data_IF_226366926085
#
_entry.id   IF_226366926085
#
_cell.length_a   1.000
_cell.length_b   1.000
_cell.length_c   1.000
_cell.angle_alpha   90.00
_cell.angle_beta   90.00
_cell.angle_gamma   90.00
#
_symmetry.space_group_name_H-M   'P 1'
#
loop_
_entity.id
_entity.type
_entity.pdbx_description
1 polymer ?
#
# COMPACT_ATOMS: atom_id res chain seq x y z
N UNK A 1 20.07 -47.46 -38.58
CA UNK A 1 20.13 -46.12 -38.29
C UNK A 1 18.72 -45.77 -38.77
N UNK A 2 18.05 -45.28 -37.54
CA UNK A 2 17.20 -43.95 -38.09
C UNK A 2 16.80 -43.48 -36.87
N UNK A 3 16.77 -41.99 -36.59
CA UNK A 3 17.29 -40.84 -35.56
C UNK A 3 15.99 -40.35 -34.88
N UNK A 4 16.19 -40.58 -33.62
CA UNK A 4 15.55 -39.99 -32.90
C UNK A 4 15.71 -38.39 -32.65
N UNK A 5 14.62 -37.41 -33.40
CA UNK A 5 14.69 -35.73 -33.46
C UNK A 5 14.25 -35.88 -31.64
N UNK A 6 15.15 -35.53 -31.10
CA UNK A 6 15.07 -34.48 -29.97
C UNK A 6 14.74 -33.11 -30.34
N UNK A 7 13.31 -32.98 -30.13
CA UNK A 7 12.86 -31.26 -30.01
C UNK A 7 13.04 -30.93 -28.65
N UNK A 8 13.89 -30.19 -28.19
CA UNK A 8 14.30 -28.90 -27.56
C UNK A 8 12.90 -27.90 -27.35
N UNK A 9 12.54 -28.42 -26.83
CA UNK A 9 11.42 -27.34 -25.83
C UNK A 9 12.36 -26.17 -25.31
N UNK A 10 12.94 -25.10 -25.66
CA UNK A 10 13.33 -24.14 -24.68
C UNK A 10 11.60 -23.33 -24.25
N UNK A 11 11.94 -23.52 -22.76
CA UNK A 11 10.19 -22.89 -21.86
C UNK A 11 11.61 -21.39 -21.78
N UNK A 12 10.88 -20.70 -22.43
CA UNK A 12 10.96 -19.12 -22.31
C UNK A 12 10.35 -19.27 -20.79
N UNK A 13 11.14 -18.99 -19.98
CA UNK A 13 10.62 -18.32 -18.90
C UNK A 13 10.55 -16.86 -18.93
N UNK A 14 9.44 -16.47 -18.98
CA UNK A 14 9.15 -15.45 -18.77
C UNK A 14 9.45 -15.00 -17.38
N UNK A 15 10.66 -14.08 -17.32
CA UNK A 15 10.68 -13.23 -15.48
C UNK A 15 9.56 -11.95 -15.49
N UNK A 16 8.76 -12.27 -14.81
CA UNK A 16 7.70 -11.72 -14.38
C UNK A 16 8.68 -10.49 -13.86
N UNK A 17 8.57 -9.23 -14.24
CA UNK A 17 9.03 -8.38 -13.62
C UNK A 17 8.60 -7.80 -12.48
N UNK A 18 9.35 -7.83 -11.52
CA UNK A 18 8.50 -7.91 -9.84
C UNK A 18 8.41 -6.41 -10.22
N UNK A 19 7.32 -6.00 -9.85
CA UNK A 19 6.92 -4.46 -9.60
C UNK A 19 6.02 -4.43 -7.89
N UNK A 20 7.04 -3.08 -7.64
CA UNK A 20 6.49 -2.37 -6.58
C UNK A 20 5.09 -2.25 -6.20
N UNK A 21 4.60 -2.66 -5.19
CA UNK A 21 3.32 -2.39 -4.80
C UNK A 21 2.67 -2.02 -4.04
N UNK A 22 1.34 -1.07 -3.70
CA UNK A 22 1.03 -0.39 -2.63
C UNK A 22 -0.13 -1.87 -2.24
N UNK A 23 0.03 -1.89 -0.53
CA UNK A 23 -0.85 -3.17 -0.13
C UNK A 23 -1.92 -2.52 1.37
N UNK A 24 -3.16 -2.42 1.52
CA UNK A 24 -3.86 -1.94 2.37
C UNK A 24 -4.49 -3.11 2.91
N UNK A 25 -3.86 -3.54 4.51
CA UNK A 25 -4.62 -4.63 5.24
C UNK A 25 -5.39 -4.24 5.97
N UNK A 26 -6.87 -4.41 5.61
CA UNK A 26 -7.69 -4.35 6.94
C UNK A 26 -7.72 -5.34 7.69
N UNK A 27 -7.26 -4.96 8.94
CA UNK A 27 -7.36 -5.41 10.43
C UNK A 27 -8.55 -5.10 11.43
N UNK A 28 -9.62 -4.50 10.67
CA UNK A 28 -10.52 -4.30 11.86
C UNK A 28 -11.69 -5.16 11.63
N UNK A 29 -12.15 -4.81 12.80
CA UNK A 29 -13.67 -6.20 12.72
C UNK A 29 -14.35 -5.62 11.58
N UNK A 30 -14.42 -4.34 11.27
CA UNK A 30 -15.54 -3.71 10.37
C UNK A 30 -14.78 -3.58 8.70
N UNK A 31 -15.76 -3.53 7.93
CA UNK A 31 -15.29 -3.02 6.39
C UNK A 31 -15.33 -1.23 6.72
N UNK A 32 -13.79 -0.96 5.40
CA UNK A 32 -14.04 0.20 5.12
C UNK A 32 -14.68 0.82 3.95
N UNK A 33 -14.03 1.73 3.13
CA UNK A 33 -14.37 2.16 1.84
C UNK A 33 -12.47 2.43 1.10
N UNK A 34 -12.40 2.16 -0.05
CA UNK A 34 -11.63 2.91 -0.36
C UNK A 34 -11.31 3.60 -1.94
N UNK A 35 -10.56 4.55 -1.68
CA UNK A 35 -10.65 5.31 -3.30
C UNK A 35 -9.51 5.26 -3.67
N UNK A 36 -9.43 5.06 -4.80
CA UNK A 36 -8.40 5.21 -5.65
C UNK A 36 -8.15 6.27 -6.82
N UNK A 37 -7.06 6.91 -6.38
CA UNK A 37 -7.00 7.73 -7.43
C UNK A 37 -5.93 7.96 -7.69
N UNK A 38 -5.49 7.91 -9.26
CA UNK A 38 -4.68 8.11 -9.98
C UNK A 38 -4.07 9.93 -11.18
N UNK A 39 -2.49 10.20 -10.79
CA UNK A 39 -2.81 11.36 -11.40
C UNK A 39 -3.11 11.77 -12.70
N UNK A 40 -3.53 10.34 -13.74
CA UNK A 40 -3.90 10.92 -14.92
C UNK A 40 -5.08 10.43 -15.57
N UNK A 41 -6.30 9.29 -13.78
CA UNK A 41 -7.37 9.44 -14.22
C UNK A 41 -8.14 10.05 -12.76
N UNK A 42 -8.77 10.83 -12.70
CA UNK A 42 -9.70 11.47 -12.04
C UNK A 42 -11.44 11.53 -12.17
N UNK A 43 -12.16 10.53 -11.91
CA UNK A 43 -13.82 10.95 -11.86
C UNK A 43 -14.23 10.99 -10.64
N UNK A 44 -14.94 11.48 -10.13
CA UNK A 44 -15.76 12.11 -8.75
C UNK A 44 -16.62 10.53 -8.52
N UNK A 45 -16.17 10.00 -7.67
CA UNK A 45 -17.84 8.78 -7.16
C UNK A 45 -17.27 7.52 -7.72
N UNK A 46 -16.33 7.92 -8.91
CA UNK A 46 -15.17 6.14 -9.89
C UNK A 46 -14.09 5.33 -8.50
N UNK A 47 -14.15 4.44 -8.49
CA UNK A 47 -13.10 4.27 -7.80
C UNK A 47 -13.20 3.94 -6.59
N UNK A 48 -13.89 3.84 -6.17
CA UNK A 48 -14.15 3.55 -4.95
C UNK A 48 -14.90 2.34 -4.46
N UNK A 49 -14.90 1.76 -3.32
CA UNK A 49 -14.98 0.22 -3.65
C UNK A 49 -15.03 0.14 -1.57
N UNK A 50 -15.41 -1.49 -1.56
CA UNK A 50 -15.66 -1.82 -0.17
C UNK A 50 -14.26 -2.50 -0.24
N UNK A 51 -13.34 -2.50 1.19
CA UNK A 51 -12.64 -3.14 1.58
C UNK A 51 -13.27 -3.83 2.70
N UNK A 52 -13.43 -5.15 2.80
CA UNK A 52 -14.21 -6.34 3.78
C UNK A 52 -13.29 -5.93 5.26
N UNK A 53 -13.81 -6.64 5.68
CA UNK A 53 -13.08 -6.76 7.32
C UNK A 53 -11.86 -7.91 6.74
N UNK A 54 -10.82 -7.70 7.70
CA UNK A 54 -9.61 -9.22 6.87
C UNK A 54 -9.02 -9.38 6.03
N UNK A 55 -9.49 -8.15 4.87
CA UNK A 55 -9.44 -8.23 3.89
C UNK A 55 -7.95 -7.40 3.18
N UNK A 56 -6.91 -7.80 2.70
CA UNK A 56 -6.21 -6.72 1.57
C UNK A 56 -6.86 -6.34 0.59
N UNK A 57 -6.28 -4.92 0.34
CA UNK A 57 -6.79 -4.51 -1.42
C UNK A 57 -4.91 -4.28 -1.80
N UNK A 58 -4.81 -4.68 -3.03
CA UNK A 58 -3.38 -4.46 -3.48
C UNK A 58 -3.28 -3.65 -5.14
N UNK A 59 -2.55 -3.01 -5.23
CA UNK A 59 -2.38 -2.24 -6.51
C UNK A 59 -0.61 -2.33 -6.49
N UNK A 60 -0.76 -1.65 -8.08
CA UNK A 60 0.89 -1.67 -8.46
C UNK A 60 0.83 -0.11 -8.34
N UNK A 61 2.38 0.44 -7.68
CA UNK A 61 3.44 1.57 -7.68
C UNK A 61 3.47 1.66 -8.59
N UNK A 62 2.38 2.96 -9.80
CA UNK A 62 2.68 3.13 -11.29
C UNK A 62 2.83 4.69 -11.11
N UNK A 63 3.61 5.21 -11.92
CA UNK A 63 3.87 6.74 -12.59
C UNK A 63 3.16 7.87 -10.87
N UNK A 64 2.86 8.97 -11.56
CA UNK A 64 2.96 9.73 -10.54
C UNK A 64 1.99 10.18 -10.07
N UNK A 65 1.46 10.86 -8.96
CA UNK A 65 0.43 11.56 -8.16
C UNK A 65 -0.98 10.46 -7.55
N UNK A 66 -0.41 9.05 -7.66
CA UNK A 66 -1.21 8.38 -7.09
C UNK A 66 -1.39 8.55 -5.57
N UNK A 67 -2.81 8.17 -5.47
CA UNK A 67 -3.05 7.94 -3.93
C UNK A 67 -4.55 7.24 -3.45
N UNK A 68 -4.56 6.34 -2.39
CA UNK A 68 -5.54 5.76 -2.06
C UNK A 68 -6.21 6.68 -0.67
N UNK A 69 -7.46 6.90 -0.65
CA UNK A 69 -8.37 7.44 0.41
C UNK A 69 -8.92 6.13 1.06
N UNK A 70 -8.81 6.52 2.49
CA UNK A 70 -9.87 5.43 3.36
C UNK A 70 -10.89 6.05 4.00
N UNK A 71 -11.98 5.75 3.92
CA UNK A 71 -12.66 5.94 4.88
C UNK A 71 -13.74 5.19 5.41
N UNK A 72 -14.68 5.39 7.25
CA UNK A 72 -15.39 4.32 7.24
C UNK A 72 -17.05 4.76 6.81
N UNK A 73 -16.78 5.22 5.38
CA UNK A 73 -18.30 5.39 4.83
C UNK A 73 -18.12 5.23 3.23
N UNK A 74 -19.15 5.35 2.37
CA UNK A 74 -18.94 5.61 1.09
C UNK A 74 -18.83 6.84 0.54
N UNK A 75 -18.88 7.76 1.22
CA UNK A 75 -19.11 9.25 1.01
C UNK A 75 -17.63 10.11 0.94
N UNK A 76 -16.70 9.22 0.48
CA UNK A 76 -14.95 10.17 0.58
C UNK A 76 -15.26 11.21 -0.09
N UNK A 77 -15.84 11.47 -0.93
CA UNK A 77 -15.92 13.13 -1.87
C UNK A 77 -16.75 14.36 -0.74
N UNK A 78 -17.51 13.80 0.13
CA UNK A 78 -18.40 14.77 1.24
C UNK A 78 -17.45 15.27 1.46
N UNK A 79 -17.09 16.72 1.90
CA UNK A 79 -16.32 17.80 2.75
C UNK A 79 -16.03 17.48 4.26
N UNK A 80 -17.14 16.97 5.01
CA UNK A 80 -16.57 16.27 6.36
C UNK A 80 -16.58 14.57 6.84
N UNK A 81 -16.31 14.01 5.24
CA UNK A 81 -16.17 12.90 6.09
C UNK A 81 -14.20 12.31 6.06
N UNK A 82 -14.02 12.19 7.59
CA UNK A 82 -12.36 12.34 7.61
C UNK A 82 -12.18 11.05 7.10
N UNK A 83 -10.77 11.11 6.70
CA UNK A 83 -10.39 9.82 5.68
C UNK A 83 -8.59 10.35 5.84
N UNK A 84 -8.28 9.35 5.66
CA UNK A 84 -6.57 8.86 5.77
C UNK A 84 -6.69 8.75 4.13
N UNK A 85 -5.20 9.42 4.17
CA UNK A 85 -4.73 9.97 2.14
C UNK A 85 -3.40 8.93 2.50
N UNK A 86 -2.82 8.07 1.72
CA UNK A 86 -1.72 7.56 1.76
C UNK A 86 -1.56 7.99 -0.01
N UNK A 87 -0.38 8.61 -0.06
CA UNK A 87 0.23 9.54 -1.24
C UNK A 87 0.92 8.72 -1.79
N UNK A 88 1.20 8.11 -3.00
CA UNK A 88 2.74 7.30 -3.62
C UNK A 88 2.81 7.69 -5.02
N UNK A 89 3.49 7.07 -5.07
CA UNK A 89 4.04 7.42 -6.79
C UNK A 89 5.38 6.59 -6.74
N UNK A 90 5.78 6.56 -8.12
CA UNK A 90 7.33 6.19 -8.84
C UNK A 90 7.95 6.98 -10.00
N UNK A 91 8.90 7.21 -10.26
CA UNK A 91 9.62 8.22 -10.89
C UNK A 91 10.91 8.14 -11.07
N UNK A 92 11.69 8.11 -11.93
CA UNK A 92 13.02 7.74 -12.32
C UNK A 92 13.56 6.52 -11.44
N UNK A 93 12.97 5.95 -10.99
CA UNK A 93 13.77 4.89 -10.34
C UNK A 93 13.08 4.87 -9.00
N UNK A 94 12.53 5.57 -8.10
CA UNK A 94 12.10 6.15 -7.32
C UNK A 94 10.99 5.99 -6.16
N UNK A 95 10.99 5.40 -5.57
CA UNK A 95 9.75 5.28 -4.85
C UNK A 95 9.64 6.46 -4.09
N UNK A 96 8.39 7.10 -3.95
CA UNK A 96 8.07 8.18 -2.98
C UNK A 96 6.29 8.16 -2.39
N UNK A 97 6.25 8.09 -1.16
CA UNK A 97 4.94 7.96 -0.57
C UNK A 97 5.19 9.41 0.73
N UNK A 98 3.87 9.35 1.24
CA UNK A 98 3.26 10.23 2.63
C UNK A 98 1.92 9.93 3.09
N UNK A 99 1.65 10.22 4.33
CA UNK A 99 0.44 9.59 5.18
C UNK A 99 -0.28 11.12 5.64
N UNK A 100 -1.52 11.08 5.15
CA UNK A 100 -2.05 12.44 5.75
C UNK A 100 -3.15 12.38 6.32
N UNK A 101 -4.02 13.08 7.25
CA UNK A 101 -5.61 13.19 7.16
C UNK A 101 -6.30 14.34 6.39
N UNK A 102 -7.55 14.35 6.23
CA UNK A 102 -8.22 15.65 5.33
C UNK A 102 -9.92 15.00 6.55
N UNK A 103 -10.19 16.08 6.24
CA UNK A 103 -11.33 16.26 7.22
C UNK A 103 -11.79 15.61 8.59
N UNK A 104 -10.69 15.30 8.90
CA UNK A 104 -10.18 14.84 10.70
C UNK A 104 -10.19 13.00 10.36
N UNK A 105 -10.22 13.05 11.93
CA UNK A 105 -9.74 11.28 12.21
C UNK A 105 -10.35 10.28 11.80
N UNK A 106 -10.79 9.46 10.79
CA UNK A 106 -11.32 8.38 10.64
C UNK A 106 -11.26 7.47 12.12
N UNK A 107 -9.91 7.12 12.89
CA UNK A 107 -9.36 5.94 12.92
C UNK A 107 -9.19 6.47 14.83
N UNK A 108 -9.73 7.54 15.19
CA UNK A 108 -9.47 8.03 16.65
C UNK A 108 -8.69 7.11 17.68
N UNK A 109 -9.76 5.78 17.79
CA UNK A 109 -9.58 5.31 19.07
C UNK A 109 -8.30 3.56 18.35
N UNK A 110 -8.34 3.70 16.78
CA UNK A 110 -8.26 2.49 15.92
C UNK A 110 -6.37 2.81 15.33
N UNK A 111 -4.97 2.06 16.11
CA UNK A 111 -3.87 2.70 15.11
C UNK A 111 -4.40 2.04 13.83
N UNK A 112 -3.30 3.19 12.99
CA UNK A 112 -2.45 2.38 11.92
C UNK A 112 -1.43 2.74 11.97
N UNK A 113 -0.69 1.80 10.83
CA UNK A 113 0.99 2.21 10.44
C UNK A 113 1.05 2.01 8.95
N UNK A 114 2.07 2.54 8.49
CA UNK A 114 2.58 1.91 6.85
C UNK A 114 3.89 1.82 7.22
N UNK A 115 4.30 0.53 6.72
CA UNK A 115 5.49 -0.45 6.72
C UNK A 115 5.86 -0.58 5.66
N UNK A 116 7.41 -0.49 5.51
CA UNK A 116 7.69 -0.98 3.90
C UNK A 116 8.55 -2.42 4.21
N UNK A 117 8.39 -2.95 3.08
CA UNK A 117 9.40 -4.21 3.04
C UNK A 117 10.10 -4.44 1.85
N UNK A 118 11.14 -5.11 1.48
CA UNK A 118 11.36 -5.55 -0.14
C UNK A 118 11.31 -7.12 -0.19
N UNK A 119 10.82 -7.91 -1.22
CA UNK A 119 10.42 -9.21 -1.16
C UNK A 119 9.16 -10.04 -0.59
N UNK A 120 9.39 -11.16 -0.30
CA UNK A 120 7.93 -11.89 0.32
C UNK A 120 8.17 -12.76 1.46
N UNK A 121 9.48 -12.23 2.25
CA UNK A 121 10.21 -12.73 3.13
C UNK A 121 10.52 -11.36 4.39
N UNK A 122 10.20 -11.95 6.00
CA UNK A 122 10.79 -10.52 7.01
C UNK A 122 12.01 -10.32 6.87
N UNK A 123 12.83 -10.37 6.06
CA UNK A 123 14.18 -10.12 5.92
C UNK A 123 14.86 -8.75 6.04
N UNK A 124 13.67 -8.02 5.61
CA UNK A 124 13.92 -6.58 5.03
C UNK A 124 12.29 -5.45 5.40
N UNK A 125 12.51 -5.21 6.99
CA UNK A 125 11.56 -4.20 7.34
C UNK A 125 12.39 -2.79 7.11
N UNK A 126 11.14 -1.34 6.77
CA UNK A 126 11.58 -0.16 6.79
C UNK A 126 12.57 0.26 5.57
N UNK A 127 12.13 -0.30 4.40
CA UNK A 127 13.23 0.07 3.16
C UNK A 127 13.20 1.14 2.38
N UNK A 128 11.64 2.09 2.78
CA UNK A 128 10.91 2.88 2.24
C UNK A 128 10.83 4.04 3.21
N UNK A 129 11.21 3.89 4.79
CA UNK A 129 10.40 4.66 5.44
C UNK A 129 9.00 3.70 5.82
N UNK A 130 8.40 4.24 7.47
CA UNK A 130 8.15 4.10 7.76
C UNK A 130 6.96 4.84 8.51
N UNK A 131 6.03 4.61 8.98
CA UNK A 131 4.60 5.57 9.98
C UNK A 131 4.11 5.08 10.84
N UNK A 132 3.87 5.76 11.68
CA UNK A 132 2.62 5.13 12.58
C UNK A 132 1.54 6.65 13.13
N UNK A 133 0.68 6.14 13.06
CA UNK A 133 -0.35 7.20 12.62
C UNK A 133 0.21 8.28 11.07
N UNK A 134 -0.15 9.59 11.16
CA UNK A 134 0.24 10.48 10.72
C UNK A 134 1.43 11.43 11.20
N UNK A 135 2.63 11.31 10.03
CA UNK A 135 3.40 12.07 10.42
C UNK A 135 3.91 13.70 9.81
N UNK A 136 2.72 13.99 8.62
CA UNK A 136 3.42 15.03 7.80
C UNK A 136 4.93 15.30 7.27
N UNK A 137 5.43 13.98 6.84
CA UNK A 137 6.55 14.09 6.66
C UNK A 137 6.37 13.18 5.01
N UNK A 138 7.65 13.73 4.07
CA UNK A 138 7.43 12.72 3.14
C UNK A 138 8.28 11.41 3.31
N UNK A 139 8.44 10.37 2.66
CA UNK A 139 9.29 9.17 2.56
C UNK A 139 9.78 9.30 0.94
N UNK A 140 11.27 8.43 0.61
CA UNK A 140 11.83 8.07 -1.01
C UNK A 140 12.80 7.27 -0.39
N UNK A 141 12.40 6.48 -1.36
CA UNK A 141 13.77 5.20 -1.60
C UNK A 141 13.83 4.85 -2.82
N UNK A 142 14.92 4.25 -3.45
CA UNK A 142 15.33 3.40 -4.60
C UNK A 142 14.19 2.67 -4.82
N UNK A 143 13.59 2.51 -6.17
CA UNK A 143 12.34 1.47 -6.20
C UNK A 143 13.15 -0.08 -7.17
N UNK A 144 13.35 -0.68 -6.10
CA UNK A 144 14.47 -2.02 -6.49
C UNK A 144 13.07 -2.53 -7.31
N UNK A 145 12.20 -2.57 -7.44
CA UNK A 145 11.08 -3.46 -7.68
C UNK A 145 10.07 -4.46 -7.02
N UNK A 146 10.53 -4.43 -6.08
CA UNK A 146 10.26 -5.09 -5.16
C UNK A 146 9.87 -4.73 -3.99
N UNK A 147 9.19 -3.48 -3.77
CA UNK A 147 8.83 -3.08 -2.58
C UNK A 147 7.63 -3.62 -2.34
N UNK A 148 7.20 -3.22 -0.79
CA UNK A 148 5.91 -3.38 -0.85
C UNK A 148 5.77 -1.90 0.59
N UNK A 149 4.55 -1.18 -0.01
CA UNK A 149 4.55 -0.10 0.91
C UNK A 149 2.73 -0.51 1.52
N UNK A 150 2.97 -1.14 2.83
CA UNK A 150 1.86 -1.77 3.62
C UNK A 150 1.10 -0.95 4.53
N UNK A 151 0.06 -0.23 4.35
CA UNK A 151 -0.85 0.84 5.06
C UNK A 151 -1.88 -0.52 5.77
N UNK A 152 -1.44 -0.31 7.06
CA UNK A 152 -2.23 -1.56 8.07
C UNK A 152 -3.22 -0.87 8.66
N UNK A 153 -4.18 -1.13 8.78
CA UNK A 153 -5.90 -0.29 10.02
C UNK A 153 -5.69 -1.32 10.58
N UNK A 154 -6.44 -0.75 11.90
CA UNK A 154 -7.02 -1.29 13.14
C UNK A 154 -5.85 -2.09 13.95
N UNK A 155 -4.54 -1.38 14.00
CA UNK A 155 -3.57 -2.38 14.58
C UNK A 155 -4.40 -1.80 16.06
N UNK A 156 -4.57 -2.49 16.82
CA UNK A 156 -4.93 -2.82 18.42
C UNK A 156 -3.59 -2.35 19.06
N UNK A 157 -3.29 -2.11 20.75
CA UNK A 157 -2.90 -1.85 21.79
C UNK A 157 -1.53 -2.31 21.82
N UNK A 158 -1.33 -3.67 21.05
CA UNK A 158 -0.15 -4.53 21.59
C UNK A 158 1.38 -4.55 20.66
N UNK A 159 1.09 -3.75 19.38
CA UNK A 159 1.91 -2.99 18.19
C UNK A 159 2.73 -1.81 18.81
N UNK A 160 2.07 -1.25 19.98
CA UNK A 160 3.04 -0.40 20.78
C UNK A 160 4.04 -0.56 21.84
N UNK A 161 3.35 -1.23 22.15
CA UNK A 161 4.56 -1.98 23.40
C UNK A 161 5.80 -2.39 22.73
N UNK A 162 5.80 -3.00 21.46
CA UNK A 162 6.96 -3.47 21.13
C UNK A 162 8.07 -2.98 20.75
N UNK A 163 8.37 -1.70 20.46
CA UNK A 163 9.21 -0.29 20.83
C UNK A 163 10.09 0.26 21.55
N UNK A 164 9.05 -0.25 22.76
CA UNK A 164 9.76 0.69 24.17
C UNK A 164 10.93 -0.77 24.62
N UNK A 165 11.19 -1.72 24.37
CA UNK A 165 11.92 -2.58 24.51
C UNK A 165 13.41 -2.64 23.90
N UNK A 166 14.12 -1.44 23.69
CA UNK A 166 15.50 -1.55 23.42
C UNK A 166 16.04 0.03 23.84
N UNK A 167 16.54 -0.61 25.19
CA UNK A 167 17.49 0.51 25.71
C UNK A 167 18.49 0.24 25.98
#
# INVERSE_FOLDING_TARGET
>A
MRSLLATSLALLAASAAANSIVQVNNFCPFSHWITIMNGTFFVEGQQTMELARQIAYQTGINGKGNSLGITTSNNYWTPATPKVVLYYSTDQGQIAWSINSLDGEPFANDHFNVTTATGSGSENFDVCGSAVGYEGKGHSCADTGNVTLNLNLCLGPEWAETETQVE
#
